data_IF_316946335349
#
_entry.id   IF_316946335349
#
_cell.length_a   1.000
_cell.length_b   1.000
_cell.length_c   1.000
_cell.angle_alpha   90.00
_cell.angle_beta   90.00
_cell.angle_gamma   90.00
#
_symmetry.space_group_name_H-M   'P 1'
#
loop_
_entity.id
_entity.type
_entity.pdbx_description
1 polymer ?
#
# COMPACT_ATOMS: atom_id res chain seq x y z
N UNK A 1 -4.77 17.44 15.42
CA UNK A 1 -4.79 17.30 13.87
C UNK A 1 -6.40 16.96 14.11
N UNK A 2 -6.78 17.79 13.28
CA UNK A 2 -8.30 17.72 12.93
C UNK A 2 -9.20 16.20 12.65
N UNK A 3 -10.00 15.46 12.71
CA UNK A 3 -10.68 14.35 12.19
C UNK A 3 -11.26 14.28 11.29
N UNK A 4 -11.75 15.55 10.63
CA UNK A 4 -12.26 16.08 9.34
C UNK A 4 -11.39 15.80 8.02
N UNK A 5 -10.17 16.30 8.34
CA UNK A 5 -9.01 16.38 7.59
C UNK A 5 -8.75 14.58 7.75
N UNK A 6 -8.53 14.17 8.32
CA UNK A 6 -8.14 12.36 8.76
C UNK A 6 -9.12 11.83 7.55
N UNK A 7 -10.16 11.88 7.59
CA UNK A 7 -11.39 11.17 6.78
C UNK A 7 -11.45 11.75 5.42
N UNK A 8 -11.26 13.29 5.10
CA UNK A 8 -11.27 13.37 3.66
C UNK A 8 -9.99 13.07 2.74
N UNK A 9 -8.93 12.59 4.14
CA UNK A 9 -7.47 12.15 2.81
C UNK A 9 -8.25 10.67 2.67
N UNK A 10 -8.32 10.28 4.06
CA UNK A 10 -8.81 8.51 3.95
C UNK A 10 -9.64 8.43 2.98
N UNK A 11 -10.75 8.98 2.48
CA UNK A 11 -11.65 8.88 1.24
C UNK A 11 -11.10 9.07 0.06
N UNK A 12 -10.17 10.36 -0.39
CA UNK A 12 -9.33 10.65 -1.26
C UNK A 12 -8.41 9.19 -1.44
N UNK A 13 -7.67 8.46 -0.67
CA UNK A 13 -6.91 7.68 -0.74
C UNK A 13 -7.78 6.66 -1.32
N UNK A 14 -8.70 5.91 -0.19
CA UNK A 14 -9.52 4.86 -0.59
C UNK A 14 -10.02 4.67 -2.32
N UNK A 15 -10.53 6.20 -2.70
CA UNK A 15 -10.61 6.42 -4.02
C UNK A 15 -9.43 5.63 -5.02
N UNK A 16 -9.03 6.24 -5.16
CA UNK A 16 -7.56 6.36 -5.64
C UNK A 16 -7.32 4.73 -5.89
N UNK A 17 -7.31 4.28 -4.55
CA UNK A 17 -6.52 2.53 -4.24
C UNK A 17 -7.03 1.80 -5.33
N UNK A 18 -9.17 2.27 -5.60
CA UNK A 18 -9.87 1.38 -5.42
C UNK A 18 -9.59 1.47 -7.15
N UNK A 19 -9.43 2.58 -7.76
CA UNK A 19 -9.24 2.55 -9.40
C UNK A 19 -8.04 1.80 -9.69
N UNK A 20 -6.72 2.42 -8.53
CA UNK A 20 -5.11 1.82 -9.61
C UNK A 20 -5.33 0.48 -8.71
N UNK A 21 -5.59 -0.21 -7.77
CA UNK A 21 -5.47 -1.20 -7.09
C UNK A 21 -4.31 -1.71 -6.26
N UNK A 22 -3.45 -0.55 -5.84
CA UNK A 22 -2.02 -0.24 -5.51
C UNK A 22 -2.48 0.57 -4.43
N UNK A 23 -2.94 -0.27 -3.00
CA UNK A 23 -3.38 0.18 -1.71
C UNK A 23 -1.61 0.71 -1.41
N UNK A 24 -0.87 0.75 -1.14
CA UNK A 24 0.41 1.51 -0.45
C UNK A 24 0.98 2.47 -1.35
N UNK A 25 0.69 3.03 -2.36
CA UNK A 25 1.54 3.39 -2.99
C UNK A 25 1.37 5.01 -2.62
N UNK A 26 0.23 5.57 -2.61
CA UNK A 26 -0.29 6.30 -2.11
C UNK A 26 -0.51 6.87 -0.71
N UNK A 27 -0.77 5.95 0.14
CA UNK A 27 -1.28 5.79 1.60
C UNK A 27 0.44 6.10 2.12
N UNK A 28 1.58 5.45 1.71
CA UNK A 28 2.51 6.20 2.45
C UNK A 28 3.19 7.01 2.56
N UNK A 29 3.08 8.39 1.34
CA UNK A 29 4.05 9.58 1.34
C UNK A 29 2.45 10.06 1.52
N UNK A 30 1.48 10.46 1.78
CA UNK A 30 0.54 10.98 2.52
C UNK A 30 0.48 10.84 3.95
N UNK A 31 0.98 9.82 4.56
CA UNK A 31 1.29 9.57 6.18
C UNK A 31 2.39 10.92 5.95
N UNK A 32 3.30 10.31 5.54
CA UNK A 32 5.08 10.93 5.54
C UNK A 32 4.67 12.61 5.46
N UNK A 33 4.12 13.50 4.34
CA UNK A 33 3.98 14.34 3.88
C UNK A 33 2.86 15.45 4.45
N UNK A 34 1.80 14.83 4.75
CA UNK A 34 0.40 15.48 5.43
C UNK A 34 0.80 15.44 6.91
N UNK A 35 0.98 14.07 7.48
CA UNK A 35 0.26 13.69 8.98
C UNK A 35 1.49 14.05 9.30
N UNK A 36 3.05 14.29 9.23
CA UNK A 36 4.13 14.14 9.64
C UNK A 36 4.53 12.81 10.60
N UNK A 37 4.10 12.17 10.22
CA UNK A 37 4.67 10.67 10.87
C UNK A 37 6.02 10.21 10.32
N UNK A 38 6.53 9.83 10.90
CA UNK A 38 8.16 9.03 11.01
C UNK A 38 7.79 8.03 9.81
N UNK A 39 9.02 7.43 9.36
CA UNK A 39 8.73 6.06 7.96
C UNK A 39 8.45 4.72 8.35
N UNK A 40 8.91 4.36 9.67
CA UNK A 40 8.07 2.89 10.36
C UNK A 40 6.71 3.06 10.75
N UNK A 41 6.44 4.28 11.60
CA UNK A 41 4.96 4.36 11.84
C UNK A 41 4.01 4.85 10.17
N UNK A 42 4.64 5.45 9.84
CA UNK A 42 3.85 5.37 8.28
C UNK A 42 3.51 3.89 7.94
N UNK A 43 4.56 3.34 7.61
CA UNK A 43 4.76 2.47 7.05
C UNK A 43 3.68 0.93 7.76
N UNK A 44 3.55 0.82 8.96
CA UNK A 44 2.76 0.63 10.08
C UNK A 44 0.87 0.74 10.04
N UNK A 45 1.44 2.05 9.86
CA UNK A 45 0.10 3.05 9.72
C UNK A 45 -1.12 2.38 8.09
N UNK A 46 -0.11 2.53 7.39
CA UNK A 46 -0.21 2.04 5.76
C UNK A 46 -0.62 1.09 5.49
N UNK A 47 -0.24 -0.20 6.34
CA UNK A 47 -0.10 -1.68 6.51
C UNK A 47 -1.90 -1.92 6.98
N UNK A 48 -1.94 -1.04 8.35
CA UNK A 48 -3.14 -1.31 8.77
C UNK A 48 -4.53 -1.09 8.21
N UNK A 49 -4.16 0.67 7.49
CA UNK A 49 -5.28 1.12 6.67
C UNK A 49 -5.27 0.15 5.52
N UNK A 50 -4.46 -0.17 4.79
CA UNK A 50 -4.64 -0.76 3.46
C UNK A 50 -4.98 -2.54 3.24
N UNK A 51 -4.38 -3.24 4.45
CA UNK A 51 -4.44 -4.76 4.47
C UNK A 51 -6.11 -5.45 5.02
N UNK A 52 -6.67 -4.63 5.56
CA UNK A 52 -8.37 -5.11 5.74
C UNK A 52 -9.21 -4.81 5.80
N UNK A 53 -9.54 -3.01 5.60
CA UNK A 53 -10.72 -2.51 4.97
C UNK A 53 -10.68 -1.94 3.42
N UNK A 54 -9.80 -1.64 3.24
CA UNK A 54 -9.54 -1.26 1.88
C UNK A 54 -9.54 -2.57 0.85
N UNK A 55 -8.65 -3.24 0.80
CA UNK A 55 -8.86 -4.10 -0.03
C UNK A 55 -10.23 -5.58 0.27
N UNK A 56 -10.56 -5.52 1.74
CA UNK A 56 -11.84 -6.58 1.63
C UNK A 56 -12.70 -5.52 1.13
N UNK A 57 -13.30 -4.53 0.90
CA UNK A 57 -14.26 -3.54 0.50
C UNK A 57 -13.77 -3.26 -0.94
N UNK A 58 -13.02 -2.89 -1.21
CA UNK A 58 -12.68 -2.88 -2.57
C UNK A 58 -12.51 -4.20 -3.50
N UNK A 59 -12.46 -5.50 -2.78
CA UNK A 59 -12.79 -6.42 -3.48
C UNK A 59 -14.20 -6.67 -3.99
N UNK A 60 -14.81 -6.48 -3.30
CA UNK A 60 -16.05 -6.59 -3.36
C UNK A 60 -17.08 -6.35 -4.81
N UNK A 61 -17.13 -5.04 -5.47
CA UNK A 61 -17.29 -5.23 -7.03
C UNK A 61 -16.61 -5.91 -7.59
N UNK A 62 -14.99 -6.00 -7.69
CA UNK A 62 -14.77 -7.15 -8.35
C UNK A 62 -15.15 -8.66 -7.91
N UNK A 63 -15.29 -8.78 -7.47
CA UNK A 63 -15.64 -9.92 -7.31
C UNK A 63 -17.16 -10.12 -7.71
N UNK A 64 -17.92 -9.44 -7.31
CA UNK A 64 -19.23 -9.64 -8.12
C UNK A 64 -19.33 -9.28 -9.34
N UNK A 65 -18.25 -8.74 -10.35
CA UNK A 65 -17.50 -8.57 -11.82
C UNK A 65 -17.06 -9.90 -12.41
N UNK A 66 -16.98 -11.00 -11.41
CA UNK A 66 -16.42 -12.49 -11.97
C UNK A 66 -14.74 -12.10 -12.54
N UNK A 67 -14.14 -10.57 -12.46
CA UNK A 67 -12.67 -10.22 -12.86
C UNK A 67 -11.24 -10.71 -11.69
N UNK A 68 -11.50 -12.16 -11.28
CA UNK A 68 -10.63 -12.71 -10.56
C UNK A 68 -10.61 -14.11 -10.92
N UNK A 69 -8.43 -14.48 -10.62
CA UNK A 69 -8.59 -15.68 -10.90
C UNK A 69 -8.19 -16.19 -9.41
N UNK A 70 -8.86 -17.29 -9.13
CA UNK A 70 -9.16 -17.09 -7.38
C UNK A 70 -7.63 -18.14 -7.24
N UNK A 71 -7.54 -18.74 -7.92
CA UNK A 71 -6.54 -19.76 -8.04
C UNK A 71 -4.74 -18.78 -7.53
N UNK A 72 -4.62 -18.31 -8.62
CA UNK A 72 -3.62 -17.56 -8.89
C UNK A 72 -3.56 -16.65 -7.64
N UNK A 73 -4.48 -15.99 -7.51
CA UNK A 73 -4.62 -15.04 -6.25
C UNK A 73 -4.54 -15.51 -4.98
N UNK A 74 -4.91 -16.94 -4.28
CA UNK A 74 -4.64 -17.51 -3.15
C UNK A 74 -3.33 -17.75 -3.29
N UNK A 75 -2.48 -18.51 -4.47
CA UNK A 75 -1.07 -19.11 -4.27
C UNK A 75 0.23 -17.61 -3.76
N UNK A 76 -0.38 -16.62 -4.75
CA UNK A 76 0.38 -15.31 -4.47
C UNK A 76 0.22 -14.41 -2.94
N UNK A 77 -1.37 -14.64 -3.04
CA UNK A 77 -1.57 -14.24 -1.48
C UNK A 77 -0.69 -14.63 -0.31
N UNK A 78 -0.24 -16.74 -0.65
CA UNK A 78 0.51 -17.20 0.56
C UNK A 78 1.70 -16.64 0.71
N UNK A 79 2.41 -16.66 -0.60
CA UNK A 79 3.80 -16.07 -0.84
C UNK A 79 3.78 -14.33 -0.18
N UNK A 80 2.69 -13.74 -0.22
CA UNK A 80 2.68 -12.28 0.10
C UNK A 80 2.79 -12.48 1.85
N UNK A 81 1.62 -12.98 2.59
CA UNK A 81 2.10 -13.27 3.88
C UNK A 81 3.01 -13.50 4.40
N UNK A 82 3.97 -14.68 3.64
CA UNK A 82 5.46 -15.39 3.86
C UNK A 82 6.25 -13.92 3.93
N UNK A 83 6.53 -13.86 2.65
CA UNK A 83 7.40 -12.83 2.40
C UNK A 83 7.41 -11.56 2.89
N UNK A 84 6.04 -10.55 3.56
CA UNK A 84 5.83 -9.12 4.49
C UNK A 84 6.19 -9.90 5.53
N UNK A 85 6.28 -10.91 6.38
CA UNK A 85 6.19 -11.00 7.80
C UNK A 85 7.44 -10.63 7.95
N UNK A 86 8.13 -11.66 7.27
CA UNK A 86 10.26 -11.41 7.12
C UNK A 86 10.50 -10.29 6.83
N UNK A 87 10.19 -9.91 5.93
CA UNK A 87 10.01 -8.18 4.93
C UNK A 87 10.18 -7.21 6.02
N UNK A 88 8.89 -6.67 6.68
CA UNK A 88 8.66 -6.44 8.01
C UNK A 88 9.33 -6.62 9.10
N UNK A 89 9.68 -7.94 9.72
CA UNK A 89 10.39 -7.49 10.61
C UNK A 89 12.05 -7.72 10.12
N UNK A 90 12.51 -7.64 9.19
CA UNK A 90 13.99 -7.09 9.12
C UNK A 90 13.81 -5.39 8.58
N UNK A 91 12.75 -4.99 8.36
CA UNK A 91 12.38 -3.40 8.63
C UNK A 91 12.59 -3.11 9.02
N UNK A 92 12.52 -3.30 10.39
CA UNK A 92 12.46 -2.80 12.00
C UNK A 92 14.08 -2.65 12.28
N UNK A 93 14.89 -3.61 11.57
CA UNK A 93 16.17 -3.19 11.86
C UNK A 93 17.56 -2.75 11.20
N UNK A 94 16.60 -1.82 9.87
CA UNK A 94 17.13 -1.48 8.71
C UNK A 94 17.26 0.56 9.25
N UNK A 95 18.45 0.68 9.27
CA UNK A 95 18.10 2.31 9.15
C UNK A 95 17.45 2.97 8.13
N UNK A 96 16.80 4.36 8.70
CA UNK A 96 16.00 5.01 7.96
C UNK A 96 16.44 5.77 6.62
N UNK A 97 17.35 5.72 6.15
CA UNK A 97 17.75 6.14 5.41
C UNK A 97 17.73 5.34 4.15
N UNK A 98 18.16 3.77 4.45
CA UNK A 98 18.46 2.87 4.14
C UNK A 98 16.69 2.38 3.27
N UNK A 99 15.59 2.53 3.90
CA UNK A 99 14.20 2.19 4.13
C UNK A 99 14.12 2.80 3.19
N UNK A 100 14.29 4.49 3.23
CA UNK A 100 13.64 5.67 2.33
C UNK A 100 14.20 5.17 1.10
N UNK A 101 15.47 4.95 1.00
CA UNK A 101 16.35 4.59 -0.60
C UNK A 101 15.22 3.56 -1.41
N UNK A 102 15.32 2.65 -0.69
CA UNK A 102 14.92 0.85 -1.42
C UNK A 102 13.51 1.39 -2.01
N UNK A 103 12.24 2.22 -0.81
CA UNK A 103 11.19 2.59 -1.36
C UNK A 103 11.01 3.65 -2.21
N UNK A 104 11.77 4.94 -2.50
CA UNK A 104 12.22 5.50 -3.41
C UNK A 104 12.59 4.58 -5.13
N UNK A 105 13.64 3.97 -4.90
CA UNK A 105 14.24 3.52 -5.87
C UNK A 105 13.03 2.25 -6.53
N UNK A 106 12.38 1.14 -5.80
CA UNK A 106 11.16 0.70 -6.33
C UNK A 106 10.28 1.17 -6.94
N UNK A 107 9.89 2.48 -6.28
CA UNK A 107 8.74 3.64 -7.11
C UNK A 107 9.00 3.70 -8.06
N UNK A 108 10.23 4.67 -8.26
CA UNK A 108 10.47 5.31 -9.71
C UNK A 108 10.95 4.12 -10.82
N UNK A 109 11.23 2.77 -10.48
CA UNK A 109 11.57 1.21 -11.28
C UNK A 109 9.97 0.94 -11.92
N UNK A 110 9.16 1.24 -11.00
CA UNK A 110 7.87 0.44 -11.29
C UNK A 110 7.16 1.75 -11.96
N UNK A 111 6.90 2.99 -11.42
CA UNK A 111 6.43 4.30 -12.31
C UNK A 111 7.51 4.29 -13.72
N UNK A 112 8.63 4.35 -13.94
CA UNK A 112 9.10 4.41 -15.22
C UNK A 112 8.51 2.91 -16.37
N UNK A 113 8.85 1.71 -15.78
CA UNK A 113 8.21 0.47 -16.16
C UNK A 113 6.36 0.63 -16.59
N UNK A 114 5.67 1.48 -16.11
CA UNK A 114 4.22 1.51 -16.61
C UNK A 114 4.42 2.94 -17.54
N UNK A 115 5.08 3.47 -18.00
CA UNK A 115 5.51 4.63 -18.62
C UNK A 115 5.68 3.85 -20.06
N UNK A 116 6.49 3.29 -20.22
CA UNK A 116 7.32 2.31 -21.31
C UNK A 116 6.03 1.61 -21.80
N UNK A 117 5.32 0.73 -20.73
CA UNK A 117 4.32 0.17 -21.43
C UNK A 117 3.42 0.71 -21.65
N UNK A 118 2.68 2.11 -21.93
CA UNK A 118 1.70 2.44 -21.90
C UNK A 118 1.56 3.34 -23.65
#
# INVERSE_FOLDING_TARGET
MNVLLQLVVGALVGILVGITGTGGAFVIPALIYVFRMDQLRAQGTALMISSLPIWFIAFIPYARSHHFDLRLGLLIAVGICVGSYFGAAWAQHLPLSVLRRVLGSVLILVGARFLYQA
#
